data_IF_268210490709
#
_entry.id   IF_268210490709
#
_cell.length_a   1.000
_cell.length_b   1.000
_cell.length_c   1.000
_cell.angle_alpha   90.00
_cell.angle_beta   90.00
_cell.angle_gamma   90.00
#
_symmetry.space_group_name_H-M   'P 1'
#
loop_
_entity.id
_entity.type
_entity.pdbx_description
1 polymer ?
#
# COMPACT_ATOMS: atom_id res chain seq x y z
N UNK A 1 33.40 23.97 2.20
CA UNK A 1 34.23 23.99 3.69
C UNK A 1 35.39 23.79 3.19
N UNK A 2 36.06 24.99 3.71
CA UNK A 2 37.52 25.08 2.59
C UNK A 2 38.93 23.54 3.30
N UNK A 3 38.74 23.45 4.02
CA UNK A 3 39.74 22.24 4.58
C UNK A 3 39.89 20.61 4.89
N UNK A 4 38.66 20.31 4.01
CA UNK A 4 38.76 19.16 4.26
C UNK A 4 39.64 18.32 3.36
N UNK A 5 39.93 16.81 3.63
CA UNK A 5 41.40 16.42 2.41
C UNK A 5 40.46 14.84 1.96
N UNK A 6 39.55 14.72 2.75
CA UNK A 6 38.27 13.51 2.01
C UNK A 6 38.21 13.52 0.54
N UNK A 7 38.01 12.62 -0.21
CA UNK A 7 37.54 12.37 -1.31
C UNK A 7 35.95 12.82 -1.25
N UNK A 8 35.43 13.79 -2.33
CA UNK A 8 34.10 14.40 -2.53
C UNK A 8 33.43 12.93 -3.49
N UNK A 9 32.50 12.55 -3.05
CA UNK A 9 31.92 11.41 -3.65
C UNK A 9 29.71 11.44 -3.64
N UNK A 10 29.20 12.32 -2.77
CA UNK A 10 28.39 12.83 -2.47
C UNK A 10 27.95 13.98 -2.64
N UNK A 11 26.43 14.08 -3.22
CA UNK A 11 25.89 15.49 -3.48
C UNK A 11 24.63 15.56 -2.44
N UNK A 12 25.00 17.14 -2.67
CA UNK A 12 23.70 17.46 -1.61
C UNK A 12 23.25 18.72 -2.16
N UNK A 13 21.77 19.04 -2.12
CA UNK A 13 20.89 20.22 -3.11
C UNK A 13 21.87 21.61 -2.06
N UNK A 14 21.73 22.67 -3.28
CA UNK A 14 22.34 23.87 -2.43
C UNK A 14 21.52 24.47 -1.72
N UNK A 15 19.72 24.03 -2.35
CA UNK A 15 19.08 25.32 -1.09
C UNK A 15 17.32 23.87 -1.26
N UNK A 16 16.74 24.47 -0.33
CA UNK A 16 15.45 24.00 -0.25
C UNK A 16 14.56 24.13 -1.69
N UNK A 17 14.68 25.31 -2.24
CA UNK A 17 13.91 25.25 -3.55
C UNK A 17 14.82 25.47 -5.37
N UNK A 18 16.11 25.19 -4.82
CA UNK A 18 17.02 25.07 -6.30
C UNK A 18 17.64 23.39 -6.07
N UNK A 19 16.52 22.48 -6.34
CA UNK A 19 16.51 20.72 -6.43
C UNK A 19 17.30 20.81 -7.40
N UNK A 20 17.54 21.46 -8.42
CA UNK A 20 18.44 21.06 -9.52
C UNK A 20 20.08 21.80 -9.44
N UNK A 21 20.38 22.20 -8.14
CA UNK A 21 21.81 22.61 -8.29
C UNK A 21 22.63 21.76 -7.10
N UNK A 22 23.40 21.54 -7.28
CA UNK A 22 24.12 20.54 -6.32
C UNK A 22 25.55 20.86 -5.79
N UNK A 23 25.79 20.31 -4.60
CA UNK A 23 27.10 21.07 -3.74
C UNK A 23 27.86 19.33 -3.75
N UNK A 24 29.09 19.24 -4.03
CA UNK A 24 29.73 17.62 -3.77
C UNK A 24 30.62 17.88 -2.27
N UNK A 25 30.37 16.92 -1.45
CA UNK A 25 31.17 16.51 -0.49
C UNK A 25 31.44 15.16 -0.07
N UNK A 26 32.42 14.98 1.10
CA UNK A 26 33.12 13.78 1.60
C UNK A 26 31.48 13.11 1.94
N UNK A 27 31.81 12.04 2.58
CA UNK A 27 30.56 11.38 3.58
C UNK A 27 30.57 11.97 4.54
N UNK A 28 31.19 12.81 5.46
CA UNK A 28 31.14 13.31 6.69
C UNK A 28 30.53 14.61 6.52
N UNK A 29 30.72 15.55 5.30
CA UNK A 29 30.36 16.73 5.22
C UNK A 29 28.86 16.64 4.31
N UNK A 30 29.08 15.81 3.76
CA UNK A 30 26.96 15.50 2.99
C UNK A 30 25.68 15.60 3.95
N UNK A 31 26.57 14.50 5.75
CA UNK A 31 25.58 14.10 6.74
C UNK A 31 25.38 15.54 7.45
N UNK A 32 26.40 16.47 7.65
CA UNK A 32 26.19 17.74 7.93
C UNK A 32 25.76 19.18 7.83
N UNK A 33 25.99 18.78 6.41
CA UNK A 33 25.23 19.31 5.54
C UNK A 33 23.45 19.58 5.25
N UNK A 34 23.37 18.30 5.03
CA UNK A 34 22.33 17.58 5.09
C UNK A 34 20.93 17.94 6.32
N UNK A 35 22.16 17.51 7.51
CA UNK A 35 21.15 17.60 9.18
C UNK A 35 21.03 19.20 9.43
N UNK A 36 21.58 20.22 8.57
CA UNK A 36 21.69 21.37 9.22
C UNK A 36 20.47 21.80 8.37
N UNK A 37 20.11 21.44 7.04
CA UNK A 37 19.29 21.42 6.21
C UNK A 37 17.58 20.90 6.86
N UNK A 38 17.95 19.99 7.35
CA UNK A 38 16.88 19.16 8.12
C UNK A 38 16.35 19.64 9.52
N UNK A 39 17.01 19.98 10.39
CA UNK A 39 16.14 20.49 11.41
C UNK A 39 16.61 19.38 12.63
N UNK A 40 17.75 19.81 13.63
CA UNK A 40 18.09 19.08 14.46
C UNK A 40 16.97 18.69 15.18
N UNK A 41 16.40 17.51 15.45
CA UNK A 41 15.99 16.61 16.76
C UNK A 41 15.76 15.33 16.90
N UNK A 42 17.24 14.35 17.65
CA UNK A 42 17.23 13.41 18.05
C UNK A 42 17.81 14.05 19.56
N UNK A 43 17.08 13.48 20.58
CA UNK A 43 17.39 13.20 21.85
C UNK A 43 17.69 12.23 22.48
N UNK A 44 18.49 11.87 23.05
CA UNK A 44 19.01 10.36 23.84
C UNK A 44 17.63 9.92 25.02
N UNK A 45 17.42 9.27 25.27
CA UNK A 45 15.83 8.92 26.10
C UNK A 45 16.69 8.47 27.41
N UNK A 46 15.77 9.34 28.66
CA UNK A 46 16.20 8.72 30.10
C UNK A 46 14.28 8.30 30.72
N UNK A 47 14.23 7.57 31.84
CA UNK A 47 13.14 6.69 32.09
C UNK A 47 12.32 7.31 31.95
N UNK A 48 11.79 8.91 32.35
CA UNK A 48 10.67 9.85 32.23
C UNK A 48 9.56 10.08 31.05
N UNK A 49 11.03 9.67 30.02
CA UNK A 49 10.07 9.42 28.75
C UNK A 49 9.17 8.13 27.92
N UNK A 50 9.07 7.69 29.21
CA UNK A 50 8.04 6.34 29.14
C UNK A 50 6.77 6.61 29.18
N UNK A 51 6.16 8.15 29.86
CA UNK A 51 4.90 8.44 29.47
C UNK A 51 4.89 9.67 29.23
N UNK A 52 4.82 10.64 27.96
CA UNK A 52 4.84 11.44 26.98
C UNK A 52 3.40 12.56 26.92
N UNK A 53 2.83 12.80 27.38
CA UNK A 53 2.03 13.60 27.38
C UNK A 53 1.52 14.84 26.71
N UNK A 54 2.63 15.28 25.83
CA UNK A 54 3.20 16.64 25.00
C UNK A 54 3.96 16.41 24.38
N UNK A 55 4.16 15.09 23.55
CA UNK A 55 4.47 14.54 22.68
C UNK A 55 6.17 14.61 21.90
N UNK A 56 6.73 15.44 22.94
CA UNK A 56 8.03 15.91 22.93
C UNK A 56 9.03 14.83 22.77
N UNK A 57 9.10 13.18 22.66
CA UNK A 57 9.67 12.52 22.22
C UNK A 57 9.14 12.03 20.98
N UNK A 58 8.44 12.30 20.69
CA UNK A 58 7.54 11.67 19.18
C UNK A 58 7.10 10.61 19.12
N UNK A 59 6.85 9.93 19.96
CA UNK A 59 5.99 8.13 20.06
C UNK A 59 4.29 8.53 19.61
N UNK A 60 3.85 9.90 19.89
CA UNK A 60 2.34 10.09 18.92
C UNK A 60 3.29 10.35 17.59
N UNK A 61 4.24 11.46 17.58
CA UNK A 61 4.28 11.18 15.80
C UNK A 61 4.46 9.84 15.05
N UNK A 62 5.80 9.29 15.80
CA UNK A 62 5.81 8.09 15.72
C UNK A 62 4.43 6.57 14.87
N UNK A 63 3.77 6.43 16.25
CA UNK A 63 2.45 6.05 16.04
C UNK A 63 2.05 6.95 15.23
N UNK A 64 1.49 7.74 14.74
CA UNK A 64 0.57 8.74 13.57
C UNK A 64 1.21 7.93 12.65
N UNK A 65 2.71 8.07 12.47
CA UNK A 65 3.34 8.20 10.97
C UNK A 65 2.95 6.37 10.79
N UNK A 66 3.19 5.49 11.44
CA UNK A 66 2.61 4.17 11.38
C UNK A 66 1.17 4.30 11.34
N UNK A 67 -0.23 4.59 11.97
CA UNK A 67 -0.97 4.94 11.34
C UNK A 67 -1.22 5.23 10.10
N UNK A 68 -0.47 6.31 10.11
CA UNK A 68 -0.68 6.71 8.65
C UNK A 68 -0.46 5.90 7.53
N UNK A 69 0.75 5.38 7.54
CA UNK A 69 1.10 4.28 6.84
C UNK A 69 0.43 3.02 6.22
N UNK A 70 -0.11 2.78 7.48
CA UNK A 70 -1.16 1.42 7.71
C UNK A 70 -2.44 1.69 6.90
N UNK A 71 -3.21 2.99 7.28
CA UNK A 71 -4.17 3.27 6.50
C UNK A 71 -3.99 3.70 5.22
N UNK A 72 -2.93 4.57 4.37
CA UNK A 72 -2.07 4.59 2.98
C UNK A 72 -1.85 3.50 2.78
N UNK A 73 -1.53 1.81 3.50
CA UNK A 73 -1.36 0.44 2.74
C UNK A 73 -2.72 -0.34 2.15
N UNK A 74 -4.12 0.02 3.25
CA UNK A 74 -5.24 -0.54 3.20
C UNK A 74 -5.70 0.14 1.94
N UNK A 75 -5.89 1.62 1.53
CA UNK A 75 -6.56 2.51 1.14
C UNK A 75 -5.99 1.83 -0.40
N UNK A 76 -5.27 2.07 -0.43
CA UNK A 76 -4.12 1.29 -1.76
C UNK A 76 -4.51 0.09 -2.21
N UNK A 77 -4.35 -1.47 -1.45
CA UNK A 77 -5.11 -2.37 -0.94
C UNK A 77 -6.31 -3.02 -1.27
N UNK A 78 -7.53 -1.35 -0.58
CA UNK A 78 -8.83 -1.75 -0.77
C UNK A 78 -9.55 -1.74 -2.72
N UNK A 79 -10.47 -2.78 -2.23
CA UNK A 79 -11.20 -2.97 -3.54
C UNK A 79 -11.88 -1.70 -3.73
N UNK A 80 -11.83 -1.46 -5.09
CA UNK A 80 -13.01 -1.05 -5.28
C UNK A 80 -14.58 -1.01 -5.32
N UNK A 81 -15.46 0.24 -4.63
CA UNK A 81 -16.64 -0.24 -4.62
C UNK A 81 -17.49 -1.01 -4.89
N UNK A 82 -17.32 -1.11 -6.30
CA UNK A 82 -18.15 -1.95 -7.37
C UNK A 82 -18.16 -3.51 -7.46
N UNK A 83 -16.49 -3.34 -6.96
CA UNK A 83 -16.18 -5.13 -6.79
C UNK A 83 -16.48 -5.52 -5.30
N UNK A 84 -16.55 -4.52 -3.99
CA UNK A 84 -16.66 -5.45 -2.60
C UNK A 84 -17.75 -6.40 -2.58
N UNK A 85 -19.10 -5.92 -3.60
CA UNK A 85 -19.91 -7.18 -3.21
C UNK A 85 -19.81 -8.47 -3.93
N UNK A 86 -19.44 -7.92 -5.14
CA UNK A 86 -18.61 -9.64 -6.34
C UNK A 86 -17.53 -10.45 -5.62
N UNK A 87 -16.59 -9.78 -5.49
CA UNK A 87 -15.94 -9.97 -4.40
C UNK A 87 -16.45 -10.85 -3.16
N UNK A 88 -16.96 -10.34 -2.27
CA UNK A 88 -17.58 -10.80 -0.75
C UNK A 88 -18.22 -12.56 -1.60
N UNK A 89 -19.13 -12.18 -2.49
CA UNK A 89 -20.08 -13.31 -2.70
C UNK A 89 -18.85 -14.56 -3.71
N UNK A 90 -17.73 -14.63 -4.29
CA UNK A 90 -16.83 -15.71 -4.65
C UNK A 90 -16.02 -15.98 -3.55
N UNK A 91 -16.08 -15.17 -2.41
CA UNK A 91 -15.21 -15.39 -0.89
C UNK A 91 -13.47 -14.74 -1.41
N UNK A 92 -13.51 -13.81 -2.17
CA UNK A 92 -12.03 -13.01 -2.62
C UNK A 92 -11.74 -12.44 -2.22
N UNK A 93 -10.33 -11.85 -1.88
CA UNK A 93 -9.83 -10.65 -1.07
C UNK A 93 -9.25 -9.94 -2.48
N UNK A 94 -8.51 -8.49 -2.29
CA UNK A 94 -8.18 -8.18 -3.45
C UNK A 94 -6.68 -7.39 -2.83
N UNK A 95 -5.87 -7.67 -3.77
CA UNK A 95 -5.88 -7.85 -5.33
C UNK A 95 -6.28 -9.59 -5.77
N UNK A 96 -6.76 -9.31 -6.82
CA UNK A 96 -7.49 -10.51 -7.13
C UNK A 96 -6.99 -11.15 -8.51
N UNK A 97 -6.32 -12.45 -8.68
CA UNK A 97 -5.37 -12.80 -10.29
C UNK A 97 -6.97 -13.55 -10.87
N UNK A 98 -7.06 -13.13 -12.35
CA UNK A 98 -7.74 -13.99 -13.19
C UNK A 98 -7.58 -15.56 -13.27
N UNK A 99 -6.59 -16.10 -12.63
CA UNK A 99 -6.45 -17.23 -12.68
C UNK A 99 -7.13 -17.62 -11.18
N UNK A 100 -6.93 -17.06 -10.24
CA UNK A 100 -7.76 -17.13 -8.62
C UNK A 100 -9.10 -17.06 -8.97
N UNK A 101 -9.50 -16.13 -9.56
CA UNK A 101 -11.32 -15.75 -10.14
C UNK A 101 -11.49 -17.03 -10.96
N UNK A 102 -10.95 -17.66 -12.16
CA UNK A 102 -11.33 -18.40 -12.38
C UNK A 102 -11.42 -20.07 -11.44
N UNK A 103 -10.56 -20.09 -10.75
CA UNK A 103 -10.68 -20.98 -10.19
C UNK A 103 -11.26 -21.54 -9.01
N UNK A 104 -11.64 -20.48 -8.01
CA UNK A 104 -12.58 -20.24 -6.82
C UNK A 104 -14.57 -20.15 -7.99
N UNK A 105 -14.19 -19.44 -9.04
CA UNK A 105 -15.54 -19.99 -9.42
C UNK A 105 -15.87 -21.58 -10.16
N UNK A 106 -14.99 -22.16 -10.14
CA UNK A 106 -14.80 -23.64 -10.64
C UNK A 106 -15.64 -24.23 -9.51
N UNK A 107 -14.76 -23.87 -8.85
CA UNK A 107 -15.02 -24.78 -6.92
C UNK A 107 -16.41 -24.00 -6.74
N UNK A 108 -17.10 -23.28 -6.66
CA UNK A 108 -17.93 -22.79 -6.48
C UNK A 108 -19.68 -23.23 -7.46
N UNK A 109 -18.99 -23.27 -8.30
CA UNK A 109 -19.95 -24.09 -9.76
C UNK A 109 -20.28 -25.75 -9.51
N UNK A 110 -19.11 -26.66 -9.43
CA UNK A 110 -18.99 -27.77 -8.76
C UNK A 110 -19.92 -27.76 -7.49
N UNK A 111 -19.84 -26.86 -6.32
CA UNK A 111 -20.44 -27.08 -5.12
C UNK A 111 -22.01 -26.97 -5.43
N UNK A 112 -22.41 -25.54 -6.03
CA UNK A 112 -24.01 -25.83 -6.33
C UNK A 112 -24.13 -26.11 -7.99
N UNK A 113 -23.86 -27.47 -8.40
CA UNK A 113 -24.23 -27.79 -9.62
C UNK A 113 -25.69 -28.41 -8.88
N UNK A 114 -26.52 -28.31 -9.96
CA UNK A 114 -28.04 -28.50 -10.24
C UNK A 114 -28.24 -30.38 -10.12
N UNK A 115 -27.21 -31.17 -10.84
CA UNK A 115 -26.61 -32.65 -10.49
C UNK A 115 -26.79 -33.11 -9.37
N UNK A 116 -25.65 -32.30 -8.77
CA UNK A 116 -25.41 -32.75 -7.31
C UNK A 116 -26.34 -31.90 -6.19
N UNK A 117 -26.94 -31.42 -6.04
CA UNK A 117 -28.23 -30.59 -5.36
C UNK A 117 -29.75 -30.93 -5.89
N UNK A 118 -29.74 -31.98 -6.79
CA UNK A 118 -31.04 -32.64 -7.07
C UNK A 118 -32.26 -31.33 -7.51
N UNK A 119 -31.80 -30.29 -7.81
CA UNK A 119 -32.38 -29.00 -8.71
C UNK A 119 -32.87 -28.10 -7.37
N UNK A 120 -32.48 -28.21 -6.51
CA UNK A 120 -32.63 -27.23 -4.84
C UNK A 120 -32.49 -25.63 -5.34
N UNK A 121 -33.69 -25.56 -5.54
CA UNK A 121 -34.35 -23.85 -5.99
C UNK A 121 -32.90 -23.03 -4.97
N UNK A 122 -32.41 -23.44 -3.66
CA UNK A 122 -31.80 -22.30 -3.39
C UNK A 122 -30.19 -22.31 -3.74
N UNK A 123 -29.54 -23.55 -4.35
CA UNK A 123 -28.60 -23.95 -5.30
C UNK A 123 -28.29 -23.05 -6.19
N UNK A 124 -29.56 -23.11 -7.13
CA UNK A 124 -29.74 -21.87 -8.07
C UNK A 124 -29.61 -20.53 -7.91
N UNK A 125 -30.10 -20.09 -7.46
CA UNK A 125 -29.86 -18.96 -6.80
C UNK A 125 -29.08 -18.50 -6.37
N UNK A 126 -28.06 -19.44 -5.64
CA UNK A 126 -26.40 -18.72 -5.51
C UNK A 126 -26.00 -18.93 -6.59
N UNK A 127 -26.16 -20.03 -7.69
CA UNK A 127 -25.29 -19.92 -8.11
C UNK A 127 -25.20 -18.89 -10.09
N UNK A 128 -26.89 -18.40 -9.94
CA UNK A 128 -27.31 -17.54 -10.26
C UNK A 128 -25.97 -15.72 -9.76
N UNK A 129 -26.40 -15.52 -8.58
CA UNK A 129 -25.42 -15.07 -8.27
C UNK A 129 -24.09 -14.75 -8.18
N UNK A 130 -23.40 -15.99 -8.04
CA UNK A 130 -22.09 -16.25 -8.51
C UNK A 130 -21.49 -16.05 -9.82
N UNK A 131 -22.52 -16.30 -10.76
CA UNK A 131 -22.30 -16.14 -12.60
C UNK A 131 -22.05 -14.76 -12.56
N UNK A 132 -23.38 -13.87 -11.83
CA UNK A 132 -23.01 -12.43 -11.80
C UNK A 132 -22.32 -11.83 -11.30
N UNK A 133 -21.59 -12.36 -10.11
CA UNK A 133 -20.83 -11.72 -9.70
C UNK A 133 -18.79 -11.79 -10.03
N UNK A 134 -18.83 -13.20 -11.12
CA UNK A 134 -17.77 -13.39 -11.98
C UNK A 134 -17.69 -12.87 -12.97
N UNK A 135 -18.97 -12.34 -13.47
CA UNK A 135 -19.16 -11.59 -14.51
C UNK A 135 -18.13 -9.94 -14.62
N UNK A 136 -19.51 -9.23 -13.49
CA UNK A 136 -18.23 -8.16 -12.94
C UNK A 136 -16.72 -8.09 -12.96
N UNK A 137 -16.37 -8.81 -11.97
CA UNK A 137 -14.82 -8.73 -11.78
C UNK A 137 -14.43 -9.27 -13.06
N UNK A 138 -14.53 -10.18 -13.40
CA UNK A 138 -13.82 -10.14 -15.13
C UNK A 138 -14.02 -9.32 -15.97
N UNK A 139 -14.75 -8.68 -16.29
CA UNK A 139 -14.86 -6.88 -16.75
C UNK A 139 -14.09 -5.80 -16.35
N UNK A 140 -14.33 -5.99 -14.80
CA UNK A 140 -13.24 -5.28 -14.42
C UNK A 140 -11.82 -5.51 -14.38
N UNK A 141 -11.47 -6.51 -14.55
CA UNK A 141 -9.53 -7.08 -14.71
C UNK A 141 -9.71 -6.55 -16.41
N UNK A 142 -10.08 -6.82 -16.70
CA UNK A 142 -10.46 -6.64 -18.15
C UNK A 142 -10.01 -5.63 -18.60
N UNK A 143 -10.93 -4.28 -18.49
CA UNK A 143 -10.89 -2.70 -18.51
C UNK A 143 -9.57 -2.32 -18.13
N UNK A 144 -9.07 -2.69 -16.66
CA UNK A 144 -7.38 -2.37 -15.98
C UNK A 144 -6.69 -2.64 -17.19
N UNK A 145 -6.61 -4.02 -17.63
CA UNK A 145 -5.61 -4.17 -18.41
C UNK A 145 -5.69 -3.68 -19.57
N UNK A 146 -6.77 -3.05 -20.09
CA UNK A 146 -6.87 -1.80 -21.43
C UNK A 146 -5.97 -0.93 -20.86
N UNK A 147 -6.35 -0.22 -20.08
CA UNK A 147 -6.46 0.93 -19.37
C UNK A 147 -4.33 1.49 -19.21
N UNK A 148 -4.01 0.20 -18.39
CA UNK A 148 -2.72 0.17 -18.66
C UNK A 148 -1.69 -0.07 -19.09
N UNK A 149 -2.05 -0.65 -20.85
CA UNK A 149 -2.03 -0.73 -22.36
C UNK A 149 -1.62 0.75 -22.88
N UNK A 150 -2.65 1.55 -22.73
CA UNK A 150 -2.43 2.88 -23.13
C UNK A 150 -1.31 4.12 -22.33
#
# INVERSE_FOLDING_TARGET
MPSCQEQAGYRAPRSRDALNQYYWFCLNHVREYNARAKGAKRATPNEEDILDPLDILGQNRRSRAERARAQAYQERTSAPAALREPLAILGLSWPVSMEEAKSHYRALARKHHPDTNNGDRNAEERLKKINVAFTIVKTHLLTESLEKAL
#
